data_IF_875537497296
#
_entry.id   IF_875537497296
#
_cell.length_a   1.000
_cell.length_b   1.000
_cell.length_c   1.000
_cell.angle_alpha   90.00
_cell.angle_beta   90.00
_cell.angle_gamma   90.00
#
_symmetry.space_group_name_H-M   'P 1'
#
loop_
_entity.id
_entity.type
_entity.pdbx_description
1 polymer ?
#
# COMPACT_ATOMS: atom_id res chain seq x y z
N UNK A 1 2.87 -0.78 4.51
CA UNK A 1 3.19 -0.43 2.63
C UNK A 1 4.75 -1.50 2.67
N UNK A 2 4.68 -1.70 1.41
CA UNK A 2 5.97 -2.86 1.33
C UNK A 2 7.00 -1.78 0.33
N UNK A 3 8.36 -2.44 0.86
CA UNK A 3 9.48 -1.63 0.02
C UNK A 3 10.38 -2.71 -0.52
N UNK A 4 10.21 -1.93 -1.43
CA UNK A 4 10.79 -3.02 -2.64
C UNK A 4 11.89 -2.08 -3.11
N UNK A 5 13.21 -3.07 -2.81
CA UNK A 5 14.79 -2.61 -2.96
C UNK A 5 15.30 -3.22 -4.57
N UNK A 6 15.28 -2.30 -5.10
CA UNK A 6 15.89 -2.66 -6.65
C UNK A 6 17.44 -2.35 -7.00
N UNK A 7 18.36 -2.91 -7.05
CA UNK A 7 19.45 -2.72 -7.39
C UNK A 7 19.84 -1.66 -8.68
N UNK A 8 20.29 -0.64 -8.59
CA UNK A 8 20.85 0.78 -9.40
C UNK A 8 21.85 -0.10 -10.64
N UNK A 9 21.91 -1.45 -11.20
CA UNK A 9 22.88 -1.83 -12.23
C UNK A 9 22.30 -2.51 -13.30
N UNK A 10 22.70 -2.18 -14.25
CA UNK A 10 22.42 -3.11 -15.17
C UNK A 10 23.54 -3.59 -16.34
N UNK A 11 23.82 -5.03 -16.64
CA UNK A 11 24.50 -5.42 -17.80
C UNK A 11 24.71 -5.29 -18.79
N UNK A 12 25.25 -4.20 -19.55
CA UNK A 12 25.49 -4.23 -21.23
C UNK A 12 25.47 -5.06 -21.86
N UNK A 13 25.19 -5.47 -23.31
CA UNK A 13 25.70 -6.30 -24.57
C UNK A 13 26.99 -6.42 -24.46
N UNK A 14 27.99 -5.41 -24.01
CA UNK A 14 29.11 -5.78 -23.99
C UNK A 14 29.60 -6.46 -22.83
N UNK A 15 28.70 -7.04 -21.91
CA UNK A 15 29.03 -7.13 -20.39
C UNK A 15 29.82 -6.67 -19.66
N UNK A 16 29.81 -5.31 -19.44
CA UNK A 16 30.02 -4.09 -18.43
C UNK A 16 28.82 -3.88 -17.56
N UNK A 17 29.24 -4.15 -16.51
CA UNK A 17 27.87 -3.50 -15.22
C UNK A 17 28.09 -1.45 -15.18
N UNK A 18 27.21 -1.17 -15.38
CA UNK A 18 26.29 -0.18 -15.57
C UNK A 18 25.58 0.72 -14.63
N UNK A 19 25.78 1.72 -14.02
CA UNK A 19 24.31 2.46 -13.20
C UNK A 19 23.03 2.70 -14.42
N UNK A 20 21.76 2.02 -13.66
CA UNK A 20 20.77 2.14 -14.58
C UNK A 20 20.34 3.13 -14.33
N UNK A 21 19.71 3.87 -15.47
CA UNK A 21 19.47 5.50 -15.59
C UNK A 21 18.03 5.12 -15.78
N UNK A 22 17.65 5.98 -14.84
CA UNK A 22 15.81 5.31 -13.85
C UNK A 22 15.41 6.55 -13.71
N UNK A 23 15.66 7.72 -14.73
CA UNK A 23 14.83 9.30 -14.67
C UNK A 23 13.39 9.18 -15.37
N UNK A 24 13.52 7.65 -16.04
CA UNK A 24 12.18 7.93 -16.78
C UNK A 24 11.21 6.79 -15.66
N UNK A 25 11.94 6.38 -14.92
CA UNK A 25 11.16 5.85 -13.58
C UNK A 25 9.88 7.48 -12.85
N UNK A 26 11.24 7.64 -12.44
CA UNK A 26 10.81 8.86 -11.87
C UNK A 26 9.47 10.08 -12.99
N UNK A 27 9.87 10.07 -13.72
CA UNK A 27 8.90 11.19 -14.89
C UNK A 27 7.58 10.06 -15.17
N UNK A 28 7.57 8.55 -14.93
CA UNK A 28 6.32 8.02 -14.97
C UNK A 28 5.77 7.65 -13.36
N UNK A 29 5.95 7.81 -12.43
CA UNK A 29 5.63 7.90 -11.20
C UNK A 29 4.35 7.68 -10.77
N UNK A 30 3.72 8.60 -11.41
CA UNK A 30 2.60 8.71 -11.07
C UNK A 30 1.54 7.56 -12.05
N UNK A 31 1.85 6.99 -13.48
CA UNK A 31 1.21 6.11 -13.97
C UNK A 31 1.19 5.32 -13.50
N UNK A 32 3.11 4.81 -13.08
CA UNK A 32 3.44 3.34 -12.25
C UNK A 32 2.25 3.32 -10.86
N UNK A 33 2.42 3.78 -10.23
CA UNK A 33 1.35 4.27 -8.73
C UNK A 33 -0.14 3.96 -9.62
N UNK A 34 -0.73 4.40 -9.99
CA UNK A 34 -2.46 4.38 -10.91
C UNK A 34 -2.06 2.94 -10.96
N UNK A 35 -1.38 2.37 -11.85
CA UNK A 35 -1.57 1.15 -12.48
C UNK A 35 -1.32 -0.22 -11.20
N UNK A 36 -0.80 0.31 -10.45
CA UNK A 36 -0.18 -0.70 -9.63
C UNK A 36 -1.39 -0.75 -8.65
N UNK A 37 -1.91 0.46 -8.02
CA UNK A 37 -3.13 0.21 -7.12
C UNK A 37 -4.45 0.00 -8.06
N UNK A 38 -4.56 -0.18 -9.13
CA UNK A 38 -5.77 -0.58 -10.00
C UNK A 38 -5.51 -2.36 -9.90
N UNK A 39 -4.27 -2.83 -10.14
CA UNK A 39 -3.86 -4.37 -9.73
C UNK A 39 -3.81 -4.62 -8.77
N UNK A 40 -3.67 -4.23 -7.45
CA UNK A 40 -3.78 -4.13 -6.16
C UNK A 40 -5.31 -4.29 -5.53
N UNK A 41 -6.16 -3.02 -6.19
CA UNK A 41 -7.33 -3.54 -5.79
C UNK A 41 -8.32 -4.97 -6.57
N UNK A 42 -7.87 -5.40 -7.55
CA UNK A 42 -8.48 -6.34 -8.50
C UNK A 42 -8.01 -7.61 -7.45
N UNK A 43 -6.52 -7.99 -7.12
CA UNK A 43 -6.39 -8.79 -6.08
C UNK A 43 -6.68 -8.43 -4.43
N UNK A 44 -7.48 -7.40 -3.92
CA UNK A 44 -8.23 -7.00 -3.38
C UNK A 44 -9.67 -7.88 -3.33
N UNK A 45 -10.17 -7.39 -4.37
CA UNK A 45 -11.55 -7.72 -4.61
C UNK A 45 -11.31 -9.68 -5.03
N UNK A 46 -10.37 -9.83 -5.54
CA UNK A 46 -10.46 -11.80 -5.28
C UNK A 46 -10.43 -11.87 -4.15
N UNK A 47 -9.43 -12.02 -3.51
CA UNK A 47 -9.70 -11.88 -1.80
C UNK A 47 -11.53 -11.91 -1.31
N UNK A 48 -12.09 -11.19 -2.08
CA UNK A 48 -13.84 -10.94 -1.53
C UNK A 48 -13.76 -9.72 -0.99
N UNK A 49 -13.09 -9.04 -0.28
CA UNK A 49 -13.68 -7.49 0.03
C UNK A 49 -13.87 -6.97 -1.41
N UNK A 50 -14.90 -5.76 -0.78
CA UNK A 50 -15.64 -4.51 -1.36
C UNK A 50 -15.14 -4.08 -1.19
N UNK A 51 -14.81 -3.21 -2.53
CA UNK A 51 -13.93 -1.92 -2.20
C UNK A 51 -15.11 -0.63 -2.55
N UNK A 52 -15.00 -0.12 -1.31
CA UNK A 52 -15.15 1.09 -1.28
C UNK A 52 -14.75 2.90 -2.29
N UNK A 53 -15.07 3.66 -1.57
CA UNK A 53 -14.55 4.79 -2.31
C UNK A 53 -13.48 4.69 -3.18
N UNK A 54 -13.43 4.99 -4.20
CA UNK A 54 -11.82 5.24 -5.11
C UNK A 54 -11.24 6.76 -4.64
N UNK A 55 -10.43 6.98 -4.42
CA UNK A 55 -9.88 8.62 -4.45
C UNK A 55 -8.71 8.84 -5.81
N UNK A 56 -8.01 9.92 -5.49
CA UNK A 56 -6.91 10.21 -6.60
C UNK A 56 -5.79 9.20 -6.74
N UNK A 57 -5.30 9.18 -7.77
CA UNK A 57 -4.54 8.43 -8.35
C UNK A 57 -4.61 7.01 -8.05
N UNK A 58 -5.84 6.66 -8.13
CA UNK A 58 -6.28 5.11 -7.86
C UNK A 58 -6.72 4.10 -6.46
N UNK A 59 -6.30 5.35 -5.34
CA UNK A 59 -6.42 4.81 -3.97
C UNK A 59 -7.48 3.90 -3.65
N UNK A 60 -7.68 3.38 -3.06
CA UNK A 60 -9.29 2.87 -2.58
C UNK A 60 -9.42 2.55 -1.29
N UNK A 61 -10.48 2.18 -0.41
CA UNK A 61 -10.67 2.20 0.54
C UNK A 61 -11.24 0.54 1.12
N UNK A 62 -11.27 -0.35 1.67
CA UNK A 62 -12.01 -1.39 2.17
C UNK A 62 -13.29 -1.26 2.32
N UNK A 63 -14.76 -1.18 1.98
CA UNK A 63 -16.06 -0.86 2.51
C UNK A 63 -16.12 -1.38 3.57
N UNK A 64 -16.34 -2.53 4.15
CA UNK A 64 -15.64 -2.49 5.65
C UNK A 64 -15.27 -2.14 6.67
N UNK A 65 -14.40 -1.39 6.33
CA UNK A 65 -14.03 -0.63 6.88
C UNK A 65 -14.08 1.00 7.37
N UNK A 66 -15.31 1.37 8.03
CA UNK A 66 -15.65 2.80 8.36
C UNK A 66 -14.89 3.67 8.77
N UNK A 67 -14.95 5.02 8.23
CA UNK A 67 -13.78 6.28 8.26
C UNK A 67 -13.47 6.40 9.19
N UNK A 68 -14.49 6.26 10.55
CA UNK A 68 -14.36 6.48 12.14
C UNK A 68 -12.90 5.78 12.69
N UNK A 69 -13.08 3.96 11.82
CA UNK A 69 -12.21 3.18 12.30
C UNK A 69 -11.05 3.31 11.75
N UNK A 70 -11.14 3.71 10.35
CA UNK A 70 -9.58 4.37 10.34
C UNK A 70 -9.20 5.85 10.04
N UNK A 71 -10.06 6.59 11.03
CA UNK A 71 -9.46 8.01 11.68
C UNK A 71 -8.92 7.59 13.41
N UNK A 72 -9.41 6.46 13.54
CA UNK A 72 -8.95 5.71 15.09
C UNK A 72 -7.73 5.38 14.89
N UNK A 73 -7.33 4.45 13.75
CA UNK A 73 -5.87 3.78 13.52
C UNK A 73 -5.03 4.95 12.83
N UNK A 74 -5.49 6.32 12.44
CA UNK A 74 -4.82 6.97 12.23
C UNK A 74 -3.87 7.76 12.92
N UNK A 75 -3.00 7.53 13.59
CA UNK A 75 -2.65 8.66 14.64
C UNK A 75 -1.22 9.34 14.33
N UNK A 76 -1.07 8.87 13.17
CA UNK A 76 0.20 9.76 12.43
C UNK A 76 -0.11 11.02 11.96
N UNK A 77 -1.43 11.30 11.20
CA UNK A 77 -2.28 11.87 10.60
C UNK A 77 -2.30 12.89 11.35
N UNK A 78 -3.26 12.38 12.87
CA UNK A 78 -3.38 13.72 13.92
C UNK A 78 -2.83 14.04 14.35
N UNK A 79 -1.49 13.78 14.66
CA UNK A 79 -0.29 14.29 15.07
C UNK A 79 0.10 15.98 14.04
N UNK A 80 -0.01 15.09 12.71
CA UNK A 80 0.52 15.96 11.81
C UNK A 80 -0.34 17.54 11.58
N UNK A 81 -1.41 16.84 11.67
CA UNK A 81 -2.57 17.83 11.60
C UNK A 81 -2.41 18.53 12.98
N UNK A 82 -2.40 18.04 14.09
CA UNK A 82 -2.03 18.89 15.22
C UNK A 82 -1.66 20.04 15.18
N UNK A 83 0.06 19.35 14.84
CA UNK A 83 1.31 20.01 14.72
C UNK A 83 1.24 21.41 13.66
N UNK A 84 0.50 21.02 12.60
CA UNK A 84 0.05 22.26 11.27
C UNK A 84 -0.98 23.17 12.13
N UNK A 85 -1.92 22.72 12.83
CA UNK A 85 -2.95 24.17 13.77
C UNK A 85 -1.96 24.66 13.85
N UNK A 86 -0.67 24.62 14.82
CA UNK A 86 0.35 25.73 15.48
C UNK A 86 1.17 26.35 14.42
N UNK A 87 0.86 26.52 13.05
CA UNK A 87 1.70 26.72 12.32
C UNK A 87 1.13 27.89 11.51
N UNK A 88 1.88 28.99 11.28
CA UNK A 88 1.84 29.82 10.38
C UNK A 88 1.56 29.78 8.75
N UNK A 89 1.13 28.67 8.08
CA UNK A 89 1.23 28.48 7.04
C UNK A 89 0.57 26.92 6.62
N UNK A 90 -0.11 26.65 5.57
CA UNK A 90 -0.78 25.26 4.89
C UNK A 90 -0.38 25.17 3.93
N UNK A 91 0.68 25.41 3.30
CA UNK A 91 1.16 24.77 2.04
C UNK A 91 2.09 23.64 2.26
N UNK A 92 2.54 23.31 1.31
CA UNK A 92 3.75 21.75 1.04
C UNK A 92 4.19 21.82 2.19
N UNK A 93 5.41 23.38 2.20
CA UNK A 93 6.14 23.32 3.09
C UNK A 93 6.44 23.03 5.02
N UNK A 94 4.96 23.50 5.28
CA UNK A 94 4.44 23.46 6.64
C UNK A 94 3.97 22.26 6.73
N UNK A 95 3.58 21.71 5.91
CA UNK A 95 3.04 19.98 5.61
C UNK A 95 4.17 19.16 5.69
N UNK A 96 5.39 19.45 5.30
CA UNK A 96 6.58 18.90 4.83
C UNK A 96 7.62 19.09 6.27
N UNK A 97 7.70 20.25 6.82
CA UNK A 97 7.85 20.70 8.33
C UNK A 97 7.35 19.86 9.19
N UNK A 98 5.77 19.66 9.45
CA UNK A 98 5.00 19.56 10.50
C UNK A 98 5.36 17.38 10.68
N UNK A 99 5.67 16.95 9.14
CA UNK A 99 6.03 15.68 9.27
C UNK A 99 7.09 15.55 9.63
N UNK A 100 8.36 16.25 9.44
CA UNK A 100 9.49 15.93 10.06
C UNK A 100 9.57 16.47 11.76
N UNK A 101 8.52 17.35 12.21
CA UNK A 101 8.58 17.59 13.61
C UNK A 101 8.25 16.64 14.56
N UNK A 102 6.71 16.32 13.79
CA UNK A 102 6.05 15.06 14.38
C UNK A 102 6.63 13.68 14.62
N UNK A 103 7.81 13.35 13.28
CA UNK A 103 8.53 12.26 13.37
C UNK A 103 9.16 11.75 14.73
N UNK A 104 8.69 10.37 15.38
CA UNK A 104 9.18 9.64 16.09
C UNK A 104 10.10 9.13 16.07
N UNK A 105 11.27 8.22 17.25
CA UNK A 105 12.25 7.91 16.77
C UNK A 105 11.30 6.48 16.45
N UNK A 106 11.90 5.52 15.27
CA UNK A 106 12.14 4.41 15.16
C UNK A 106 12.05 3.32 16.73
N UNK A 107 10.97 2.66 16.94
CA UNK A 107 10.60 2.52 18.02
C UNK A 107 11.04 0.54 17.79
N UNK A 108 12.21 -0.13 18.40
CA UNK A 108 12.24 -1.89 17.92
C UNK A 108 10.69 -2.23 18.36
N UNK A 109 9.91 -3.09 17.52
CA UNK A 109 8.97 -4.27 17.95
C UNK A 109 9.51 -4.88 18.52
N UNK A 110 9.43 -5.42 19.71
CA UNK A 110 10.40 -6.83 19.98
C UNK A 110 9.12 -7.95 20.14
N UNK A 111 7.71 -7.69 20.25
CA UNK A 111 6.66 -8.54 20.64
C UNK A 111 5.39 -8.14 19.77
N UNK A 112 5.28 -8.55 18.35
CA UNK A 112 4.37 -8.51 17.46
C UNK A 112 2.98 -9.12 17.69
N UNK A 113 2.85 -10.31 18.54
CA UNK A 113 2.11 -10.44 19.17
C UNK A 113 1.24 -9.91 19.77
N UNK A 114 2.29 -9.10 20.91
CA UNK A 114 1.45 -8.01 22.05
C UNK A 114 0.70 -7.13 21.20
N UNK A 115 1.30 -6.17 20.26
CA UNK A 115 1.16 -5.50 19.43
C UNK A 115 -0.24 -5.81 18.75
N UNK A 116 -0.19 -7.24 18.16
CA UNK A 116 -1.44 -7.19 17.47
C UNK A 116 -2.74 -7.49 18.77
N UNK A 117 -2.38 -7.95 19.54
CA UNK A 117 -3.90 -7.57 20.62
C UNK A 117 -4.13 -6.55 21.12
N UNK A 118 -3.02 -5.40 20.83
CA UNK A 118 -3.11 -4.04 21.43
C UNK A 118 -3.76 -3.35 20.36
N UNK A 119 -4.17 -3.83 18.85
CA UNK A 119 -5.06 -3.33 18.09
C UNK A 119 -5.92 -3.52 17.66
N UNK A 120 -6.47 -5.20 18.75
CA UNK A 120 -7.77 -5.79 18.60
C UNK A 120 -8.45 -4.97 19.77
N UNK A 121 -8.02 -4.78 20.60
CA UNK A 121 -8.30 -4.41 21.87
C UNK A 121 -9.05 -2.74 21.81
N UNK A 122 -7.80 -2.41 20.80
CA UNK A 122 -8.26 -0.82 20.25
C UNK A 122 -9.36 -1.14 19.39
N UNK A 123 -9.81 -1.44 18.37
CA UNK A 123 -10.74 -1.70 17.44
C UNK A 123 -11.99 -1.93 18.93
N UNK A 124 -11.45 -3.48 19.06
CA UNK A 124 -12.91 -3.87 20.14
C UNK A 124 -13.62 -2.64 20.96
N UNK A 125 -12.79 -1.46 22.06
CA UNK A 125 -13.23 -0.27 22.04
C UNK A 125 -14.24 0.43 21.81
N UNK A 126 -13.54 0.61 20.17
CA UNK A 126 -14.29 1.20 19.27
C UNK A 126 -15.36 1.03 18.32
N UNK A 127 -15.95 -0.16 19.08
CA UNK A 127 -17.04 -1.01 18.38
C UNK A 127 -16.77 -1.73 17.21
N UNK A 128 -15.30 -2.25 16.57
CA UNK A 128 -15.23 -2.59 15.53
C UNK A 128 -14.80 -4.51 15.82
N UNK A 129 -15.23 -5.00 14.66
CA UNK A 129 -14.34 -6.57 14.68
C UNK A 129 -13.87 -6.65 13.59
N UNK A 130 -12.45 -6.83 13.61
CA UNK A 130 -11.85 -7.51 12.52
C UNK A 130 -12.45 -8.70 12.07
N UNK A 131 -12.29 -9.45 12.46
CA UNK A 131 -12.71 -10.84 12.20
C UNK A 131 -14.34 -11.04 11.53
N UNK A 132 -15.39 -9.95 11.54
CA UNK A 132 -16.21 -9.85 10.67
C UNK A 132 -16.14 -9.66 9.34
N UNK A 133 -15.31 -8.65 8.88
CA UNK A 133 -14.83 -8.28 7.88
C UNK A 133 -13.92 -9.60 6.97
N UNK A 134 -13.08 -10.07 8.17
CA UNK A 134 -12.65 -11.31 7.37
C UNK A 134 -13.35 -12.24 6.65
N UNK A 135 -13.99 -12.58 8.01
CA UNK A 135 -15.34 -13.78 7.47
C UNK A 135 -16.28 -13.42 6.12
N UNK A 136 -16.72 -12.49 6.14
CA UNK A 136 -17.43 -11.83 5.39
C UNK A 136 -16.60 -11.66 4.02
N UNK A 137 -15.29 -11.32 3.63
CA UNK A 137 -14.50 -11.34 2.32
C UNK A 137 -14.46 -12.88 2.61
N UNK A 138 -14.36 -13.63 3.38
CA UNK A 138 -14.09 -15.31 3.04
C UNK A 138 -15.25 -15.81 2.57
N UNK A 139 -16.18 -15.78 2.86
CA UNK A 139 -17.71 -15.71 2.53
C UNK A 139 -17.13 -15.53 0.92
N UNK A 140 -17.42 -14.45 0.43
CA UNK A 140 -17.46 -14.10 -0.48
C UNK A 140 -16.46 -14.66 -2.10
N UNK A 141 -15.20 -15.22 -1.49
CA UNK A 141 -14.10 -15.43 -2.22
C UNK A 141 -14.34 -16.73 -2.64
N UNK A 142 -15.20 -17.39 -1.54
CA UNK A 142 -15.42 -18.63 -1.83
C UNK A 142 -16.52 -19.23 -2.39
N UNK A 143 -17.85 -18.28 -2.75
CA UNK A 143 -18.71 -18.26 -3.83
C UNK A 143 -18.04 -17.89 -4.78
N UNK A 144 -17.55 -16.81 -5.22
CA UNK A 144 -17.09 -16.68 -6.74
C UNK A 144 -16.03 -17.23 -7.42
N UNK A 145 -15.17 -17.88 -6.18
CA UNK A 145 -13.46 -18.67 -6.96
C UNK A 145 -13.25 -19.88 -6.59
N UNK A 146 -14.45 -20.81 -5.99
CA UNK A 146 -14.21 -22.21 -5.45
C UNK A 146 -13.08 -22.23 -4.33
N UNK A 147 -12.37 -21.84 -4.06
CA UNK A 147 -11.51 -21.72 -3.31
C UNK A 147 -11.10 -20.52 -3.12
N UNK A 148 -10.53 -20.57 -1.53
CA UNK A 148 -10.09 -19.23 -0.88
C UNK A 148 -8.24 -19.30 -1.87
N UNK A 149 -7.40 -18.15 -2.58
CA UNK A 149 -6.00 -17.98 -2.77
C UNK A 149 -5.49 -18.14 -1.09
N UNK A 150 -4.89 -19.07 -1.32
CA UNK A 150 -3.41 -18.92 -0.21
C UNK A 150 -2.66 -17.93 -0.68
N UNK A 151 -2.38 -17.34 0.82
CA UNK A 151 -1.23 -16.13 0.92
C UNK A 151 0.05 -16.71 -0.63
N UNK A 152 0.70 -17.74 -0.26
CA UNK A 152 1.42 -18.07 -1.33
C UNK A 152 0.83 -18.21 -2.89
N UNK A 153 -0.30 -18.51 -2.98
CA UNK A 153 -0.76 -18.10 -4.35
C UNK A 153 -0.96 -16.65 -5.03
N UNK A 154 -1.18 -16.43 -3.90
CA UNK A 154 -1.77 -14.81 -3.82
C UNK A 154 -0.08 -13.77 -4.39
N UNK A 155 0.37 -13.28 -3.54
CA UNK A 155 2.37 -13.84 -3.71
C UNK A 155 2.85 -13.70 -5.38
N UNK A 156 2.60 -15.21 -5.57
CA UNK A 156 2.89 -15.84 -6.65
C UNK A 156 1.76 -15.04 -8.16
N UNK A 157 0.86 -14.93 -7.97
CA UNK A 157 0.10 -14.18 -8.76
C UNK A 157 0.49 -12.69 -9.38
N UNK A 158 0.78 -11.62 -7.86
CA UNK A 158 1.22 -10.80 -7.73
C UNK A 158 2.57 -11.02 -8.68
N UNK A 159 3.41 -11.47 -8.44
CA UNK A 159 4.91 -11.65 -8.66
C UNK A 159 4.99 -11.69 -9.81
N UNK A 160 3.95 -12.69 -10.96
CA UNK A 160 4.03 -13.15 -12.23
C UNK A 160 3.31 -12.03 -13.30
N UNK A 161 1.94 -10.96 -12.74
CA UNK A 161 1.11 -10.34 -13.08
C UNK A 161 2.19 -9.15 -13.20
N UNK A 162 2.84 -8.66 -12.22
CA UNK A 162 3.78 -7.65 -12.02
C UNK A 162 5.11 -7.44 -13.10
N UNK A 163 5.69 -9.50 -13.46
CA UNK A 163 6.70 -9.40 -14.33
C UNK A 163 5.57 -9.16 -15.72
N UNK A 164 4.58 -9.65 -16.14
CA UNK A 164 3.64 -9.17 -17.45
C UNK A 164 3.92 -7.79 -17.80
N UNK A 165 3.65 -6.72 -16.64
CA UNK A 165 3.41 -5.67 -16.87
C UNK A 165 4.77 -4.81 -17.55
N UNK A 166 5.90 -5.24 -16.60
CA UNK A 166 7.26 -4.91 -16.46
C UNK A 166 7.45 -5.38 -17.66
N UNK A 167 6.89 -6.32 -18.44
CA UNK A 167 7.23 -6.64 -19.25
C UNK A 167 7.20 -6.04 -20.48
N UNK A 168 5.63 -5.90 -21.16
CA UNK A 168 4.72 -4.76 -21.70
C UNK A 168 4.96 -3.28 -21.37
N UNK A 169 5.66 -3.34 -20.52
CA UNK A 169 6.20 -1.78 -20.18
C UNK A 169 7.62 -1.46 -20.79
N UNK A 170 8.37 -2.68 -20.81
CA UNK A 170 9.81 -2.26 -21.45
C UNK A 170 9.58 -2.09 -22.87
N UNK A 171 8.79 -3.30 -23.46
CA UNK A 171 8.44 -3.54 -24.94
C UNK A 171 8.14 -2.15 -25.53
N UNK A 172 7.21 -1.39 -24.50
CA UNK A 172 6.38 -0.02 -25.24
C UNK A 172 7.63 0.59 -24.85
N UNK A 173 8.14 0.86 -24.17
CA UNK A 173 9.62 2.11 -24.00
C UNK A 173 10.55 1.51 -25.36
N UNK A 174 10.67 0.69 -25.86
CA UNK A 174 11.87 -0.14 -26.57
C UNK A 174 12.76 -0.07 -25.96
N UNK A 175 12.52 -0.77 -24.72
CA UNK A 175 14.05 -1.41 -23.86
C UNK A 175 13.76 -3.03 -23.82
N UNK A 176 14.94 -3.23 -24.77
CA UNK A 176 15.46 -4.13 -24.69
C UNK A 176 16.50 -4.84 -23.69
#
# INVERSE_FOLDING_TARGET
>A
HIHAVVANVTQGPDGKWRALRNDKLWEHNTLLNAMTMARFRLSVEKLGYEIGEIAKHGNFEAAGVPRHIRDAFSSRRAEIVAALEGMNGKGLAARNAANLMTRAAKQTIEDRGALGQQWRNQAARIGFDPAEVIARANGRAAMDFGTVPTLGGFVRDVVEHGRGIAQAFAERLGLR
#
